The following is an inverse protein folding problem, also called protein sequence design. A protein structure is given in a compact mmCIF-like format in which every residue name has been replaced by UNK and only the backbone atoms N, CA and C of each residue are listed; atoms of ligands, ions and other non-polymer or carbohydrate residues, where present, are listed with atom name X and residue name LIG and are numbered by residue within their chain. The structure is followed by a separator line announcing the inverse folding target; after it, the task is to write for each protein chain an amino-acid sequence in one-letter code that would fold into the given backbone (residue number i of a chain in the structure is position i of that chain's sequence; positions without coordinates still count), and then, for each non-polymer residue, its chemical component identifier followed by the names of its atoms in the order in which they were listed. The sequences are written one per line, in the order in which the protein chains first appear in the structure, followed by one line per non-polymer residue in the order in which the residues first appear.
data_IF_173398041670
#
_entry.id   IF_173398041670
#
_cell.length_a   1.000
_cell.length_b   1.000
_cell.length_c   1.000
_cell.angle_alpha   90.00
_cell.angle_beta   90.00
_cell.angle_gamma   90.00
#
_symmetry.space_group_name_H-M   'P 1'
#
loop_
_entity.id
_entity.type
_entity.pdbx_description
1 polymer ?
#
# COMPACT_ATOMS: atom_id res chain seq x y z
N UNK A 1 -37.49 -42.36 -69.27
CA UNK A 1 -39.02 -41.87 -69.18
C UNK A 1 -38.82 -40.85 -68.30
N UNK A 2 -39.63 -39.78 -68.73
CA UNK A 2 -40.28 -38.62 -68.29
C UNK A 2 -40.02 -38.46 -66.43
N UNK A 3 -39.14 -37.14 -66.51
CA UNK A 3 -40.11 -35.85 -66.13
C UNK A 3 -40.76 -35.50 -64.75
N UNK A 4 -39.93 -34.77 -64.05
CA UNK A 4 -40.53 -33.34 -63.34
C UNK A 4 -39.61 -32.29 -63.05
N UNK A 5 -39.40 -31.29 -63.24
CA UNK A 5 -39.41 -30.07 -62.59
C UNK A 5 -40.32 -29.71 -61.85
N UNK A 6 -39.89 -29.22 -60.82
CA UNK A 6 -40.14 -28.16 -59.65
C UNK A 6 -39.25 -27.16 -58.75
N UNK A 7 -39.09 -25.94 -59.67
CA UNK A 7 -38.44 -24.69 -58.84
C UNK A 7 -38.81 -24.40 -57.50
N UNK A 8 -38.08 -24.36 -56.74
CA UNK A 8 -38.51 -23.47 -55.35
C UNK A 8 -37.50 -22.33 -55.06
N UNK A 9 -37.99 -21.34 -55.08
CA UNK A 9 -37.39 -20.04 -55.04
C UNK A 9 -36.78 -20.04 -53.30
N UNK A 10 -35.46 -20.14 -53.33
CA UNK A 10 -35.00 -19.34 -52.11
C UNK A 10 -34.99 -18.52 -51.15
N UNK A 11 -35.12 -17.95 -50.47
CA UNK A 11 -35.71 -16.47 -49.91
C UNK A 11 -34.28 -16.58 -48.85
N UNK A 12 -33.16 -15.66 -49.03
CA UNK A 12 -32.30 -15.41 -48.58
C UNK A 12 -32.64 -14.32 -47.54
N UNK A 13 -32.91 -14.34 -46.25
CA UNK A 13 -32.94 -14.12 -44.94
C UNK A 13 -31.47 -13.54 -44.98
N UNK A 14 -30.78 -12.37 -44.89
CA UNK A 14 -29.80 -11.55 -44.23
C UNK A 14 -30.12 -11.11 -42.96
N UNK A 15 -29.88 -12.30 -41.96
CA UNK A 15 -29.57 -12.24 -40.20
C UNK A 15 -28.50 -11.20 -40.10
N UNK A 16 -28.79 -9.81 -40.36
CA UNK A 16 -27.38 -8.95 -39.79
C UNK A 16 -27.50 -9.11 -37.86
N UNK A 17 -26.40 -9.54 -37.73
CA UNK A 17 -25.52 -9.63 -36.44
C UNK A 17 -25.29 -8.39 -36.22
N UNK A 18 -26.23 -7.17 -35.47
CA UNK A 18 -25.06 -6.01 -34.62
C UNK A 18 -24.58 -6.51 -33.84
N UNK A 19 -23.33 -6.59 -33.63
CA UNK A 19 -22.33 -6.57 -32.57
C UNK A 19 -22.38 -5.55 -32.03
N UNK A 20 -23.83 -5.38 -31.19
CA UNK A 20 -23.36 -4.24 -29.85
C UNK A 20 -22.39 -4.34 -28.95
N UNK A 21 -21.52 -3.42 -29.28
CA UNK A 21 -20.23 -3.23 -28.31
C UNK A 21 -20.64 -2.92 -27.05
N UNK A 22 -21.45 -3.68 -25.83
CA UNK A 22 -21.66 -3.11 -25.11
C UNK A 22 -20.60 -2.32 -23.92
N UNK A 23 -20.10 -1.18 -24.21
CA UNK A 23 -19.47 -0.29 -23.36
C UNK A 23 -20.06 -0.49 -22.18
N UNK A 24 -19.53 -1.59 -20.82
CA UNK A 24 -19.89 -1.87 -19.77
C UNK A 24 -19.58 0.02 -19.27
N UNK A 25 -20.51 0.77 -19.08
CA UNK A 25 -20.67 1.98 -18.57
C UNK A 25 -19.85 1.38 -16.73
N UNK A 26 -18.95 2.17 -16.16
CA UNK A 26 -18.58 1.74 -14.74
C UNK A 26 -19.84 2.41 -14.16
N UNK A 27 -20.20 1.41 -13.60
CA UNK A 27 -21.58 1.73 -12.45
C UNK A 27 -21.21 2.68 -11.35
N UNK A 28 -22.01 4.00 -11.33
CA UNK A 28 -21.26 4.84 -10.29
C UNK A 28 -21.25 4.40 -9.07
N UNK A 29 -20.62 4.41 -8.24
CA UNK A 29 -20.54 3.87 -6.84
C UNK A 29 -21.72 4.73 -6.37
N UNK A 30 -22.68 3.91 -5.38
CA UNK A 30 -23.71 4.46 -4.46
C UNK A 30 -23.21 5.43 -3.33
N UNK A 31 -24.25 6.33 -3.29
CA UNK A 31 -23.23 7.76 -2.41
C UNK A 31 -23.66 7.25 -1.00
N UNK A 32 -22.64 7.54 -0.22
CA UNK A 32 -22.34 6.88 1.47
C UNK A 32 -24.01 7.39 1.87
N UNK A 33 -23.93 6.78 2.89
CA UNK A 33 -24.95 6.73 3.88
C UNK A 33 -24.41 8.24 4.57
N UNK A 34 -25.22 8.74 5.31
CA UNK A 34 -25.27 10.22 6.49
C UNK A 34 -24.88 9.50 7.92
N UNK A 35 -25.35 8.62 7.65
CA UNK A 35 -25.08 8.10 9.36
C UNK A 35 -24.80 6.39 9.18
N UNK A 36 -23.90 6.00 9.80
CA UNK A 36 -23.82 4.56 10.11
C UNK A 36 -25.42 4.09 10.68
N UNK A 37 -25.83 2.91 10.20
CA UNK A 37 -27.19 2.00 10.59
C UNK A 37 -26.28 1.11 11.63
N UNK A 38 -27.41 1.06 13.05
CA UNK A 38 -27.42 0.65 14.32
C UNK A 38 -27.26 -0.98 14.26
N UNK A 39 -26.15 -1.81 14.60
CA UNK A 39 -25.72 -3.08 14.36
C UNK A 39 -24.34 -3.57 13.66
N UNK A 40 -24.16 -2.51 13.10
CA UNK A 40 -23.26 -2.01 11.85
C UNK A 40 -21.85 -3.41 12.65
N UNK A 41 -20.90 -3.93 12.06
CA UNK A 41 -19.67 -4.45 11.98
C UNK A 41 -18.84 -4.07 11.51
N UNK A 42 -17.40 -3.84 11.92
CA UNK A 42 -16.19 -4.00 11.08
C UNK A 42 -15.40 -4.52 11.94
N UNK A 43 -14.82 -5.50 10.79
CA UNK A 43 -13.65 -6.00 10.97
C UNK A 43 -12.18 -5.34 10.52
N UNK A 44 -11.19 -4.72 11.28
CA UNK A 44 -10.43 -3.65 10.88
C UNK A 44 -9.12 -4.27 11.39
N UNK A 45 -7.98 -4.39 9.88
CA UNK A 45 -6.53 -4.89 10.49
C UNK A 45 -5.65 -3.54 10.47
N UNK A 46 -5.48 -2.65 11.14
CA UNK A 46 -5.00 -1.26 11.67
C UNK A 46 -4.38 -1.41 13.01
N UNK A 47 -3.32 -2.00 13.38
CA UNK A 47 -3.33 -2.17 15.22
C UNK A 47 -2.60 -0.82 15.68
N UNK A 48 -2.08 0.63 14.33
CA UNK A 48 -1.39 1.32 14.63
C UNK A 48 -2.38 2.70 15.06
N UNK A 49 -3.49 2.60 14.40
CA UNK A 49 -4.63 3.12 14.67
C UNK A 49 -5.35 3.26 15.61
N UNK A 50 -5.58 1.63 15.65
CA UNK A 50 -6.18 1.50 16.97
C UNK A 50 -5.63 1.92 18.09
N UNK A 51 -4.49 1.58 18.47
CA UNK A 51 -3.53 2.57 19.50
C UNK A 51 -3.43 4.14 19.47
N UNK A 52 -3.59 4.66 18.19
CA UNK A 52 -3.65 6.03 18.38
C UNK A 52 -5.17 6.40 18.88
N UNK A 53 -6.25 5.77 18.73
CA UNK A 53 -7.51 5.93 18.44
C UNK A 53 -8.22 5.73 19.73
N UNK A 54 -7.23 4.59 20.77
CA UNK A 54 -7.40 3.92 22.55
C UNK A 54 -6.41 5.16 22.69
N UNK A 55 -5.51 5.78 22.97
CA UNK A 55 -4.34 6.85 23.25
C UNK A 55 -5.31 8.60 23.47
N UNK A 56 -5.78 8.76 22.07
CA UNK A 56 -6.11 9.98 22.27
C UNK A 56 -7.83 9.95 22.93
N UNK A 57 -8.53 8.98 23.07
CA UNK A 57 -9.69 8.80 23.72
C UNK A 57 -10.86 8.83 22.50
N UNK A 58 -10.69 8.75 20.99
CA UNK A 58 -11.18 9.11 19.77
C UNK A 58 -11.79 8.03 19.22
N UNK A 59 -11.36 6.61 20.53
CA UNK A 59 -11.98 4.96 20.14
C UNK A 59 -13.70 5.36 20.45
N UNK A 60 -13.70 6.47 21.28
CA UNK A 60 -15.03 6.79 22.10
C UNK A 60 -16.03 7.42 21.37
N UNK A 61 -15.76 7.78 19.76
CA UNK A 61 -16.82 8.52 19.28
C UNK A 61 -17.32 7.69 17.96
N UNK A 62 -16.33 6.49 17.46
CA UNK A 62 -16.88 5.52 17.35
C UNK A 62 -18.44 5.50 17.39
N UNK A 63 -19.41 5.10 16.38
CA UNK A 63 -20.75 4.67 16.41
C UNK A 63 -21.05 3.36 16.17
N UNK A 64 -19.97 3.10 15.88
CA UNK A 64 -20.20 0.95 15.24
C UNK A 64 -19.11 0.62 15.61
N UNK A 65 -19.87 -1.07 16.18
CA UNK A 65 -19.07 -2.04 16.75
C UNK A 65 -17.25 -1.74 15.26
N UNK A 66 -16.43 -2.15 16.06
CA UNK A 66 -15.06 -2.49 15.47
C UNK A 66 -14.58 -3.72 16.56
N UNK A 67 -14.31 -4.91 15.39
CA UNK A 67 -13.55 -6.09 15.90
C UNK A 67 -11.97 -5.99 14.89
N UNK A 68 -11.06 -5.54 16.20
CA UNK A 68 -10.11 -5.29 15.75
C UNK A 68 -8.95 -6.54 15.73
N UNK A 69 -8.13 -6.54 14.36
CA UNK A 69 -7.68 -7.75 14.18
C UNK A 69 -6.05 -7.17 13.98
N UNK A 70 -5.27 -8.13 14.49
CA UNK A 70 -3.87 -7.56 14.35
C UNK A 70 -3.19 -8.32 13.39
N UNK A 71 -3.37 -7.95 12.18
CA UNK A 71 -2.95 -8.27 10.92
C UNK A 71 -2.49 -6.71 10.30
N UNK A 72 -1.29 -7.06 9.90
CA UNK A 72 -0.68 -5.89 9.12
C UNK A 72 0.15 -6.65 7.75
N UNK A 73 0.74 -5.49 6.79
CA UNK A 73 1.35 -5.95 5.93
C UNK A 73 0.60 -6.61 4.90
N UNK A 74 0.34 -6.15 3.22
CA UNK A 74 -0.07 -6.68 2.69
C UNK A 74 -0.30 -8.23 2.20
N UNK A 75 0.69 -8.95 2.15
CA UNK A 75 0.16 -10.58 1.79
C UNK A 75 -0.94 -10.90 3.07
N UNK A 76 -0.57 -10.73 4.28
CA UNK A 76 -1.45 -11.28 5.28
C UNK A 76 -2.99 -10.66 4.82
N UNK A 77 -3.22 -9.30 4.66
CA UNK A 77 -4.22 -8.57 4.78
C UNK A 77 -5.18 -9.03 3.71
N UNK A 78 -4.05 -9.28 2.53
CA UNK A 78 -5.45 -9.92 0.70
C UNK A 78 -5.86 -11.27 1.72
N UNK A 79 -4.88 -12.27 2.20
CA UNK A 79 -5.28 -13.56 2.92
C UNK A 79 -6.70 -13.26 3.52
N UNK A 80 -6.74 -12.13 4.28
CA UNK A 80 -7.27 -11.92 5.50
C UNK A 80 -8.83 -11.59 4.80
N UNK A 81 -8.79 -10.42 3.58
CA UNK A 81 -9.77 -10.15 2.49
C UNK A 81 -10.17 -11.50 2.07
N UNK A 82 -9.52 -12.38 1.55
CA UNK A 82 -9.84 -13.37 0.61
C UNK A 82 -10.99 -14.34 1.41
N UNK A 83 -10.25 -14.46 2.59
CA UNK A 83 -11.29 -15.02 3.50
C UNK A 83 -12.81 -14.88 4.19
N UNK A 84 -12.85 -13.55 4.07
CA UNK A 84 -14.11 -12.51 4.09
C UNK A 84 -13.28 -12.05 5.89
N UNK A 85 -12.21 -12.53 6.43
CA UNK A 85 -11.91 -12.62 7.82
C UNK A 85 -11.39 -10.26 8.12
N UNK A 86 -11.85 -9.43 7.25
CA UNK A 86 -11.20 -8.49 7.51
C UNK A 86 -12.17 -7.37 6.72
N UNK A 87 -12.91 -6.30 6.92
CA UNK A 87 -13.59 -5.78 6.23
C UNK A 87 -12.65 -4.07 5.90
N UNK A 88 -11.14 -3.88 6.47
CA UNK A 88 -10.38 -2.84 5.99
C UNK A 88 -9.57 -3.11 6.36
N UNK A 89 -7.89 -2.56 5.59
CA UNK A 89 -6.72 -3.18 6.08
C UNK A 89 -5.67 -1.90 6.25
N UNK A 90 -4.96 -1.33 6.57
CA UNK A 90 -3.68 -0.48 6.32
C UNK A 90 -2.56 -0.90 6.16
N UNK A 91 -2.26 -0.56 5.05
CA UNK A 91 -0.81 -0.99 4.20
C UNK A 91 0.12 0.38 3.61
N UNK A 92 0.51 -0.29 2.86
CA UNK A 92 1.67 0.89 2.16
C UNK A 92 0.82 0.30 0.39
N UNK A 93 1.55 1.60 -0.25
CA UNK A 93 0.53 1.61 -1.83
C UNK A 93 0.73 0.16 -2.59
N UNK A 94 1.46 0.28 -2.88
CA UNK A 94 2.03 -1.60 -3.14
C UNK A 94 0.85 -2.68 -3.08
N UNK A 95 0.33 -3.22 -1.55
CA UNK A 95 -0.64 -4.50 -2.13
C UNK A 95 -1.87 -3.96 -2.85
N UNK A 96 -2.59 -2.99 -2.84
CA UNK A 96 -3.89 -2.55 -3.36
C UNK A 96 -3.59 -2.85 -4.74
N UNK A 97 -2.42 -2.71 -5.80
CA UNK A 97 -1.83 -3.03 -7.21
C UNK A 97 -2.33 -4.80 -6.78
N UNK A 98 -0.94 -5.32 -6.17
CA UNK A 98 -1.23 -6.24 -6.47
C UNK A 98 -2.36 -7.59 -5.99
N UNK A 99 -2.79 -6.90 -5.24
CA UNK A 99 -4.65 -7.69 -4.82
C UNK A 99 -5.31 -7.28 -6.00
N UNK A 100 -5.53 -6.33 -7.07
CA UNK A 100 -6.33 -6.00 -8.19
C UNK A 100 -5.84 -6.94 -9.21
N UNK A 101 -4.59 -6.97 -9.14
CA UNK A 101 -3.76 -8.18 -10.60
C UNK A 101 -3.67 -9.68 -10.11
N UNK A 102 -4.11 -10.01 -8.98
CA UNK A 102 -4.52 -11.24 -8.54
C UNK A 102 -6.18 -11.68 -8.27
N UNK A 103 -6.86 -10.79 -8.97
CA UNK A 103 -8.42 -11.23 -9.02
C UNK A 103 -9.34 -10.74 -7.67
N UNK A 104 -8.33 -9.76 -6.84
CA UNK A 104 -8.97 -9.38 -5.48
C UNK A 104 -9.29 -8.09 -5.47
N UNK A 105 -10.72 -7.53 -6.04
CA UNK A 105 -10.64 -6.57 -6.29
C UNK A 105 -10.88 -5.69 -5.12
N UNK A 106 -9.71 -4.54 -4.80
CA UNK A 106 -10.02 -3.57 -3.47
C UNK A 106 -9.32 -2.34 -3.86
N UNK A 107 -10.04 -1.28 -2.71
CA UNK A 107 -10.28 0.52 -3.24
C UNK A 107 -9.06 0.86 -2.04
N UNK A 108 -8.55 1.72 -2.55
CA UNK A 108 -7.97 2.65 -1.02
C UNK A 108 -8.91 3.92 -1.30
N UNK A 109 -9.27 3.96 0.32
CA UNK A 109 -10.78 4.77 0.74
C UNK A 109 -9.62 6.04 1.47
N UNK A 110 -8.72 5.73 2.49
CA UNK A 110 -7.71 6.83 2.93
C UNK A 110 -6.21 6.53 2.38
N UNK A 111 -5.88 8.20 2.63
CA UNK A 111 -4.52 7.93 2.28
C UNK A 111 -3.88 8.97 3.26
N UNK A 112 -2.51 9.01 3.88
CA UNK A 112 -1.26 9.65 4.05
C UNK A 112 -0.32 9.32 4.09
N UNK A 113 0.32 10.94 3.72
CA UNK A 113 2.12 10.72 3.03
C UNK A 113 2.96 11.46 4.57
N UNK A 114 4.26 11.16 4.12
CA UNK A 114 5.22 12.10 4.73
C UNK A 114 5.31 13.55 4.27
N UNK A 115 5.59 14.32 4.94
CA UNK A 115 5.68 16.08 4.68
C UNK A 115 6.81 16.37 3.95
N UNK A 116 7.94 15.65 3.96
CA UNK A 116 9.18 15.57 3.46
C UNK A 116 9.64 14.10 3.11
N UNK A 117 9.78 13.03 2.11
CA UNK A 117 9.62 12.25 2.19
C UNK A 117 10.93 11.94 1.23
N UNK A 118 11.19 12.59 0.61
CA UNK A 118 12.96 12.32 0.14
C UNK A 118 13.59 12.61 0.73
N UNK A 119 13.68 14.22 2.13
CA UNK A 119 14.98 14.33 2.60
C UNK A 119 14.57 13.46 4.03
N UNK A 120 13.63 12.68 3.94
CA UNK A 120 14.04 11.69 5.04
C UNK A 120 12.89 10.55 4.66
N UNK A 121 14.02 9.63 3.57
CA UNK A 121 13.36 8.34 3.45
C UNK A 121 13.18 7.73 4.43
N UNK A 122 12.02 6.34 4.53
CA UNK A 122 12.02 5.26 5.78
C UNK A 122 13.10 3.91 5.40
N UNK A 123 13.22 4.04 3.97
CA UNK A 123 14.07 2.71 3.86
C UNK A 123 15.66 3.48 3.47
N UNK A 124 16.46 2.77 3.56
CA UNK A 124 17.90 2.99 2.79
C UNK A 124 18.47 1.59 2.04
N UNK A 125 19.27 1.69 0.90
CA UNK A 125 19.67 0.42 0.80
C UNK A 125 21.11 0.34 2.31
N UNK A 126 20.52 -0.95 2.17
CA UNK A 126 21.99 -1.16 2.90
C UNK A 126 22.69 -2.46 2.08
N UNK A 127 24.08 -2.02 2.14
CA UNK A 127 25.13 -2.71 1.35
C UNK A 127 26.03 -4.14 2.09
N UNK A 128 25.96 -5.01 1.85
CA UNK A 128 26.29 -6.02 2.10
C UNK A 128 28.39 -6.00 2.46
N UNK A 129 29.03 -6.41 3.73
CA UNK A 129 30.48 -6.26 3.85
C UNK A 129 30.82 -6.44 2.84
N UNK A 130 32.15 -5.65 2.94
CA UNK A 130 32.95 -5.71 1.43
C UNK A 130 32.17 -5.45 0.05
N UNK A 131 30.97 -5.59 -0.11
CA UNK A 131 30.26 -5.26 -1.51
C UNK A 131 30.87 -4.13 -1.78
N UNK A 132 31.04 -3.35 -2.83
CA UNK A 132 31.74 -2.28 -3.30
C UNK A 132 30.24 -1.69 -4.36
N UNK A 133 29.91 -0.84 -3.45
CA UNK A 133 28.29 -0.10 -3.73
C UNK A 133 28.25 1.27 -3.44
N UNK A 134 28.59 2.09 -3.77
CA UNK A 134 28.40 3.67 -3.52
C UNK A 134 27.29 4.79 -3.73
N UNK A 135 26.69 3.81 -5.21
CA UNK A 135 25.62 4.98 -5.67
C UNK A 135 24.86 3.49 -6.39
N UNK A 136 23.43 4.02 -6.66
CA UNK A 136 22.42 3.30 -7.21
C UNK A 136 23.59 2.66 -8.67
N UNK A 137 23.92 3.22 -9.39
CA UNK A 137 24.67 2.72 -10.76
C UNK A 137 25.42 1.35 -10.55
N UNK A 138 26.29 1.23 -9.17
CA UNK A 138 26.72 0.37 -8.72
C UNK A 138 25.85 -0.85 -8.46
N UNK A 139 24.81 -0.93 -8.67
CA UNK A 139 23.75 -2.46 -8.48
C UNK A 139 23.81 -2.89 -9.93
N UNK A 140 24.49 -2.19 -11.18
CA UNK A 140 24.15 -3.24 -12.26
C UNK A 140 25.09 -4.39 -11.77
N UNK A 141 24.76 -5.95 -12.02
CA UNK A 141 25.55 -7.12 -11.59
C UNK A 141 25.08 -7.82 -10.53
N UNK A 142 24.78 -7.11 -9.93
CA UNK A 142 24.30 -7.10 -8.37
C UNK A 142 23.47 -8.37 -7.86
N UNK A 143 23.62 -8.60 -6.74
CA UNK A 143 22.28 -9.37 -5.95
C UNK A 143 21.97 -8.46 -5.27
N UNK A 144 20.13 -8.42 -5.99
CA UNK A 144 19.23 -7.48 -4.95
C UNK A 144 18.32 -8.22 -4.30
N UNK A 145 17.97 -8.21 -2.82
CA UNK A 145 16.85 -8.50 -1.82
C UNK A 145 15.62 -7.67 -2.11
N UNK A 146 14.85 -8.87 -3.24
CA UNK A 146 13.35 -8.23 -3.61
C UNK A 146 11.96 -8.99 -2.97
N UNK A 147 11.49 -8.37 -2.72
CA UNK A 147 9.92 -8.69 -2.59
C UNK A 147 8.78 -8.18 -3.26
N UNK A 148 8.22 -9.46 -4.20
CA UNK A 148 7.52 -8.35 -5.01
C UNK A 148 6.16 -8.34 -4.30
N UNK A 149 5.65 -7.35 -4.94
CA UNK A 149 3.82 -6.64 -3.94
C UNK A 149 4.18 -5.95 -2.20
N UNK A 150 5.63 -5.90 -2.48
CA UNK A 150 5.31 -4.97 -1.23
C UNK A 150 6.38 -3.45 -1.45
N UNK A 151 6.08 -2.36 -0.64
CA UNK A 151 7.22 -1.16 -1.26
C UNK A 151 8.41 -1.17 -1.26
N UNK A 152 9.56 -2.23 -0.62
CA UNK A 152 10.72 -2.47 -0.45
C UNK A 152 11.22 -2.64 -2.20
N UNK A 153 10.36 -3.96 -2.42
CA UNK A 153 10.37 -4.69 -3.94
C UNK A 153 10.09 -3.26 -4.76
N UNK A 154 9.30 -2.47 -4.71
CA UNK A 154 8.92 -1.18 -5.78
C UNK A 154 10.06 -0.49 -5.71
N UNK A 155 10.54 -0.37 -4.53
CA UNK A 155 11.73 0.24 -4.14
C UNK A 155 13.09 0.19 -5.07
N UNK A 156 12.84 -1.38 -4.90
CA UNK A 156 14.25 -1.43 -6.07
C UNK A 156 13.91 -1.31 -7.43
N UNK A 157 13.01 -1.24 -7.82
CA UNK A 157 12.17 -0.90 -9.52
C UNK A 157 12.80 0.38 -9.55
N UNK A 158 12.39 0.89 -8.70
CA UNK A 158 12.41 2.60 -9.06
C UNK A 158 14.18 3.16 -8.78
N UNK A 159 14.55 2.39 -7.73
CA UNK A 159 16.40 2.70 -7.78
C UNK A 159 16.93 2.28 -9.13
N UNK A 160 16.39 1.20 -9.65
CA UNK A 160 16.86 0.65 -10.95
C UNK A 160 16.53 1.55 -12.23
N UNK A 161 15.64 1.79 -12.01
CA UNK A 161 15.04 3.15 -12.81
C UNK A 161 15.56 4.03 -13.44
N UNK A 162 15.69 5.09 -11.90
CA UNK A 162 16.29 5.94 -11.70
C UNK A 162 17.80 6.06 -12.08
N UNK A 163 18.84 4.85 -11.82
CA UNK A 163 19.91 4.40 -12.36
C UNK A 163 20.28 4.20 -13.60
N UNK A 164 19.10 4.30 -14.25
CA UNK A 164 19.54 3.86 -16.06
C UNK A 164 19.34 2.27 -16.16
N UNK A 165 18.82 1.25 -15.08
CA UNK A 165 18.81 0.13 -15.04
C UNK A 165 17.70 -0.59 -15.64
N UNK A 166 17.73 -1.97 -15.74
CA UNK A 166 16.74 -2.89 -15.79
C UNK A 166 16.55 -3.75 -14.24
N UNK A 167 15.33 -4.58 -14.54
CA UNK A 167 15.32 -5.97 -13.45
C UNK A 167 16.37 -6.91 -13.95
N UNK A 168 16.69 -6.84 -15.24
CA UNK A 168 17.68 -7.61 -16.12
C UNK A 168 19.14 -7.39 -15.86
N UNK A 169 19.42 -6.46 -15.57
CA UNK A 169 20.86 -5.86 -15.21
C UNK A 169 21.57 -6.35 -13.83
N UNK A 170 20.04 -6.74 -13.46
CA UNK A 170 20.81 -7.21 -11.96
C UNK A 170 20.30 -8.94 -11.45
N UNK A 171 20.64 -9.36 -10.33
CA UNK A 171 19.87 -10.66 -9.66
C UNK A 171 18.92 -10.45 -8.53
N UNK A 172 17.65 -10.17 -9.12
CA UNK A 172 16.76 -10.02 -8.12
C UNK A 172 16.35 -11.42 -7.35
N UNK A 173 16.80 -11.57 -6.02
CA UNK A 173 17.09 -12.47 -5.36
C UNK A 173 15.70 -12.63 -4.11
N UNK A 174 14.07 -13.27 -4.84
CA UNK A 174 13.29 -13.06 -4.21
C UNK A 174 13.47 -13.22 -2.42
N UNK A 175 13.13 -12.64 -1.50
CA UNK A 175 12.77 -12.63 0.10
C UNK A 175 11.65 -11.85 0.69
N UNK A 176 11.14 -12.33 1.62
CA UNK A 176 10.05 -11.87 2.74
C UNK A 176 10.96 -10.61 2.78
N UNK A 177 10.61 -9.60 3.03
CA UNK A 177 10.80 -8.22 3.74
C UNK A 177 10.24 -7.87 5.23
N UNK A 178 10.37 -8.87 5.20
CA UNK A 178 9.20 -8.76 7.28
C UNK A 178 11.03 -8.37 8.06
N UNK A 179 10.51 -7.96 9.60
CA UNK A 179 11.90 -8.35 10.63
C UNK A 179 12.82 -7.86 9.97
N UNK A 180 14.23 -8.80 10.43
CA UNK A 180 15.64 -9.03 10.24
C UNK A 180 16.36 -9.37 9.30
N UNK A 181 14.88 -10.23 8.08
CA UNK A 181 15.25 -11.02 6.75
C UNK A 181 16.63 -10.74 6.29
N UNK A 182 16.23 -9.27 5.53
CA UNK A 182 17.32 -8.51 4.91
C UNK A 182 18.20 -8.26 5.42
N UNK A 183 18.53 -7.34 6.62
CA UNK A 183 19.92 -7.24 7.68
C UNK A 183 20.77 -8.86 7.25
N UNK A 184 19.82 -9.99 7.80
CA UNK A 184 20.65 -11.20 7.83
C UNK A 184 20.97 -11.58 6.48
N UNK A 185 20.38 -11.37 5.15
CA UNK A 185 20.19 -11.84 4.28
C UNK A 185 21.70 -10.82 4.12
N UNK A 186 22.21 -9.33 4.02
CA UNK A 186 23.32 -8.81 3.80
C UNK A 186 24.73 -9.29 4.29
N UNK A 187 24.36 -9.56 5.67
CA UNK A 187 25.47 -9.68 6.70
C UNK A 187 25.75 -11.25 5.86
N UNK A 188 25.43 -11.88 6.19
CA UNK A 188 25.76 -13.47 5.51
C UNK A 188 25.93 -13.00 3.88
N UNK A 189 25.87 -12.34 3.59
CA UNK A 189 26.28 -12.08 1.78
C UNK A 189 25.63 -12.84 0.83
N UNK A 190 24.64 -13.53 0.77
CA UNK A 190 23.19 -13.62 0.70
C UNK A 190 23.18 -12.65 -0.89
N UNK A 191 22.67 -11.79 -0.56
CA UNK A 191 22.68 -10.85 -0.94
C UNK A 191 23.42 -9.47 -1.01
N UNK A 192 23.83 -8.50 -1.77
CA UNK A 192 24.97 -7.82 -1.92
C UNK A 192 24.05 -6.27 -1.67
N UNK A 193 23.00 -6.46 -1.97
CA UNK A 193 21.99 -5.01 -1.17
C UNK A 193 20.74 -5.35 -0.89
N UNK A 194 20.04 -4.69 -0.08
CA UNK A 194 19.20 -4.99 0.60
C UNK A 194 18.04 -3.44 0.61
N UNK A 195 16.89 -3.56 0.64
CA UNK A 195 16.21 -1.83 1.18
C UNK A 195 15.60 -2.22 2.61
N UNK A 196 16.61 -1.63 3.79
CA UNK A 196 16.30 -1.97 4.43
C UNK A 196 15.50 -0.76 5.54
N UNK A 197 14.68 -0.97 6.21
CA UNK A 197 13.77 0.26 7.02
C UNK A 197 13.67 0.18 8.21
N UNK A 198 13.44 1.32 8.91
CA UNK A 198 13.24 1.76 10.21
C UNK A 198 14.25 1.32 11.27
N UNK A 199 14.19 1.03 12.11
CA UNK A 199 15.17 0.61 13.34
C UNK A 199 16.28 -0.19 12.84
N UNK A 200 15.93 -1.18 11.96
CA UNK A 200 16.69 -2.14 11.20
C UNK A 200 17.55 -1.23 10.24
N UNK A 201 17.72 -0.09 10.10
CA UNK A 201 18.93 0.39 9.13
C UNK A 201 20.02 1.22 10.28
N UNK A 202 19.67 1.17 11.70
CA UNK A 202 20.61 1.68 12.56
C UNK A 202 21.03 0.40 13.18
N UNK A 203 20.24 -0.52 13.54
CA UNK A 203 21.00 -1.84 14.14
C UNK A 203 21.68 -2.59 13.24
N UNK A 204 21.35 -2.28 11.53
CA UNK A 204 22.14 -2.91 11.05
C UNK A 204 23.73 -1.97 10.34
N UNK A 205 23.64 -0.96 10.62
CA UNK A 205 25.08 -0.33 10.57
C UNK A 205 25.99 -0.74 11.72
N UNK A 206 25.00 -0.25 12.85
CA UNK A 206 25.52 -0.91 14.50
C UNK A 206 27.07 -2.12 14.76
N UNK A 207 25.74 -2.83 14.06
CA UNK A 207 26.17 -4.61 13.77
C UNK A 207 27.22 -4.48 13.49
N UNK A 208 27.27 -4.38 11.96
CA UNK A 208 27.87 -5.12 10.65
C UNK A 208 28.69 -4.08 10.20
N UNK A 209 28.62 -2.30 10.53
CA UNK A 209 29.50 -1.06 9.97
C UNK A 209 30.78 -1.41 10.49
N UNK A 210 31.21 -2.31 11.46
CA UNK A 210 32.73 -2.54 11.93
C UNK A 210 33.11 -3.39 11.14
N UNK A 211 32.80 -4.71 10.32
CA UNK A 211 32.52 -5.54 9.16
C UNK A 211 32.76 -4.73 7.82
N UNK A 212 32.58 -3.60 7.99
CA UNK A 212 32.64 -2.87 6.47
C UNK A 212 31.13 -3.06 6.13
N UNK A 213 30.18 -3.30 6.63
CA UNK A 213 28.70 -2.52 5.73
C UNK A 213 28.39 -1.26 5.59
N UNK A 214 27.91 -0.62 4.83
CA UNK A 214 27.06 0.71 4.79
C UNK A 214 25.74 0.73 4.32
N UNK A 215 25.73 2.27 3.48
CA UNK A 215 24.36 2.27 3.33
C UNK A 215 24.62 3.61 1.86
N UNK A 216 23.49 3.31 1.02
CA UNK A 216 23.11 4.00 -0.34
C UNK A 216 21.95 4.59 0.17
N UNK A 217 21.82 6.16 0.31
CA UNK A 217 20.53 6.72 -0.70
C UNK A 217 19.91 6.92 -1.43
N UNK A 218 18.92 6.90 -1.31
CA UNK A 218 18.28 6.59 -3.06
C UNK A 218 17.66 7.97 -3.42
N UNK A 219 17.60 8.78 -2.96
CA UNK A 219 16.79 10.02 -3.10
C UNK A 219 15.15 10.01 -3.97
N UNK A 220 15.11 9.17 -3.17
CA UNK A 220 13.76 8.52 -4.37
C UNK A 220 12.24 8.63 -2.93
N UNK A 221 11.02 9.13 -3.54
CA UNK A 221 10.11 9.15 -2.16
C UNK A 221 9.36 7.36 -1.83
N UNK A 222 9.69 7.16 -1.02
CA UNK A 222 8.92 5.68 -0.25
C UNK A 222 8.46 5.38 0.50
N UNK A 223 7.70 6.40 0.43
CA UNK A 223 5.94 6.51 1.57
C UNK A 223 4.98 6.05 -0.19
N UNK A 224 4.03 5.51 0.92
CA UNK A 224 2.50 6.20 1.47
C UNK A 224 2.10 4.85 2.47
N UNK A 225 1.24 5.21 3.15
CA UNK A 225 0.68 4.69 3.73
C UNK A 225 -1.35 4.73 3.36
N UNK A 226 -1.90 3.53 3.17
CA UNK A 226 -2.98 3.49 2.98
C UNK A 226 -3.94 2.76 3.93
N UNK A 227 -5.22 3.16 3.80
CA UNK A 227 -6.17 2.40 4.13
C UNK A 227 -7.06 1.94 3.10
N UNK A 228 -7.51 0.81 2.79
CA UNK A 228 -8.11 0.25 1.51
C UNK A 228 -9.08 -0.91 2.24
N UNK A 229 -10.05 -1.19 1.62
CA UNK A 229 -11.05 -2.43 1.38
C UNK A 229 -11.40 -2.87 0.48
N UNK A 230 -11.72 -4.28 0.61
CA UNK A 230 -12.61 -4.96 -0.73
C UNK A 230 -13.86 -4.45 -1.12
N UNK A 231 -13.93 -4.46 -2.39
CA UNK A 231 -15.39 -4.30 -3.16
C UNK A 231 -16.37 -4.37 -2.38
N UNK A 232 -16.44 -6.12 -1.76
CA UNK A 232 -17.97 -6.04 -1.51
C UNK A 232 -18.15 -5.48 -0.02
N UNK A 233 -17.41 -5.11 0.83
CA UNK A 233 -17.52 -4.29 1.53
C UNK A 233 -18.31 -2.68 1.57
N UNK A 234 -17.37 -2.34 -0.08
CA UNK A 234 -17.60 -0.80 -0.28
C UNK A 234 -19.04 -1.08 -0.63
N UNK A 235 -19.49 -2.09 -1.39
CA UNK A 235 -20.72 -2.46 -2.10
C UNK A 235 -22.26 -2.35 -0.68
N UNK A 236 -21.89 -2.90 0.81
CA UNK A 236 -22.38 -2.77 1.54
C UNK A 236 -22.39 -1.24 1.94
N UNK A 237 -23.90 -0.62 2.01
CA UNK A 237 -23.83 0.93 2.11
C UNK A 237 -23.82 1.02 3.48
N UNK A 238 -24.12 -0.13 4.78
CA UNK A 238 -24.30 0.15 6.17
C UNK A 238 -22.39 0.32 6.34
N UNK A 239 -21.48 -0.71 5.89
CA UNK A 239 -20.39 -1.08 5.79
C UNK A 239 -19.55 0.47 5.46
N UNK A 240 -19.94 0.56 3.86
CA UNK A 240 -19.55 1.85 3.34
C UNK A 240 -19.45 3.07 4.50
N UNK A 241 -20.31 3.23 5.38
CA UNK A 241 -20.97 4.28 5.70
C UNK A 241 -20.07 4.34 7.23
N UNK A 242 -19.92 3.09 7.49
CA UNK A 242 -19.25 2.89 8.66
C UNK A 242 -17.32 3.04 8.59
N UNK A 243 -16.90 2.44 7.40
CA UNK A 243 -16.01 3.14 6.81
C UNK A 243 -15.49 4.80 6.84
N UNK A 244 -16.54 5.89 6.11
CA UNK A 244 -16.64 6.86 6.09
C UNK A 244 -16.26 7.50 7.21
N UNK A 245 -16.97 6.78 8.41
CA UNK A 245 -16.76 7.32 9.75
C UNK A 245 -15.36 7.25 10.68
N UNK A 246 -15.06 5.85 9.89
CA UNK A 246 -13.94 5.54 10.71
C UNK A 246 -12.71 6.40 9.81
N UNK A 247 -12.45 6.44 8.46
CA UNK A 247 -11.57 7.23 7.69
C UNK A 247 -11.42 8.62 8.38
N UNK A 248 -12.66 9.60 8.85
CA UNK A 248 -12.59 10.89 9.64
C UNK A 248 -11.51 10.41 11.05
N UNK A 249 -11.74 9.60 11.18
CA UNK A 249 -10.95 9.31 13.01
C UNK A 249 -9.83 9.00 12.58
N UNK A 250 -9.40 7.75 11.68
CA UNK A 250 -7.90 7.70 11.34
C UNK A 250 -7.39 8.80 11.03
N UNK A 251 -7.75 9.38 9.93
CA UNK A 251 -7.14 11.06 10.29
C UNK A 251 -6.89 12.00 11.28
N UNK A 252 -8.11 11.85 12.27
CA UNK A 252 -7.69 12.92 13.59
C UNK A 252 -6.85 11.87 14.69
N UNK A 253 -6.26 10.58 14.66
CA UNK A 253 -5.58 9.64 14.95
C UNK A 253 -4.07 9.86 14.36
N UNK A 254 -4.41 10.66 13.31
CA UNK A 254 -2.58 10.80 12.95
C UNK A 254 -2.28 11.53 12.95
N UNK A 255 -3.53 12.87 12.82
CA UNK A 255 -2.71 14.23 13.41
C UNK A 255 -2.19 15.06 14.82
N UNK A 256 -2.88 13.62 15.58
CA UNK A 256 -3.08 13.41 17.38
C UNK A 256 -1.58 12.83 17.11
N UNK A 257 -0.99 11.63 16.98
CA UNK A 257 0.11 11.04 16.48
C UNK A 257 1.59 12.17 16.50
N UNK A 258 1.16 13.12 15.41
CA UNK A 258 1.99 14.03 14.99
C UNK A 258 1.96 15.35 16.51
N UNK A 259 1.35 15.25 16.80
CA UNK A 259 0.85 15.91 17.90
C UNK A 259 1.34 15.80 19.25
N UNK A 260 1.83 14.52 19.27
CA UNK A 260 1.59 13.80 20.93
C UNK A 260 2.80 12.88 20.79
N UNK A 261 4.17 13.18 20.20
CA UNK A 261 5.17 12.31 19.62
C UNK A 261 5.82 11.51 21.09
N UNK A 262 5.58 12.41 22.18
CA UNK A 262 6.16 11.53 23.13
C UNK A 262 5.66 10.48 23.87
N UNK A 263 4.09 10.87 24.17
CA UNK A 263 3.25 9.58 24.55
C UNK A 263 3.21 8.38 23.31
N UNK A 264 3.22 8.67 22.34
CA UNK A 264 3.51 8.17 21.04
C UNK A 264 4.39 6.88 21.41
N UNK A 265 6.11 7.95 21.75
CA UNK A 265 7.05 6.93 21.82
C UNK A 265 7.12 6.08 23.26
N UNK A 266 6.05 6.22 24.05
CA UNK A 266 6.30 5.66 25.08
C UNK A 266 5.50 4.81 25.52
N UNK A 267 4.24 4.98 24.79
CA UNK A 267 3.19 3.81 24.74
C UNK A 267 2.40 2.44 23.80
N UNK A 268 3.57 3.65 22.50
CA UNK A 268 3.26 2.48 21.26
C UNK A 268 4.26 1.89 20.98
N UNK A 269 5.77 2.64 20.74
CA UNK A 269 6.75 2.38 20.34
C UNK A 269 7.29 1.22 21.82
N UNK A 270 8.00 2.15 22.46
CA UNK A 270 8.36 1.29 23.58
C UNK A 270 7.08 0.13 24.49
N UNK A 271 6.05 0.54 24.95
CA UNK A 271 5.11 -0.62 25.68
C UNK A 271 4.28 -1.28 24.61
N UNK A 272 3.87 -1.09 23.29
CA UNK A 272 3.56 -2.52 22.42
C UNK A 272 4.13 -3.04 22.07
N UNK A 273 5.44 -1.97 21.09
CA UNK A 273 6.27 -3.04 20.43
C UNK A 273 7.95 -3.22 21.01
N UNK A 274 7.81 -2.83 22.08
CA UNK A 274 9.01 -3.45 23.12
C UNK A 274 10.63 -2.78 22.21
N UNK A 275 10.49 -1.55 21.84
CA UNK A 275 11.81 -1.30 21.59
C UNK A 275 12.34 -0.46 22.46
N UNK A 276 13.89 0.07 22.49
CA UNK A 276 14.32 1.25 23.75
C UNK A 276 13.35 2.43 23.02
N UNK A 277 13.43 3.54 24.09
CA UNK A 277 13.45 4.73 23.90
C UNK A 277 13.72 5.43 23.11
N UNK A 278 15.24 5.44 22.31
CA UNK A 278 16.03 6.04 21.55
C UNK A 278 15.97 5.01 20.21
N UNK A 279 15.63 4.27 20.11
CA UNK A 279 14.35 3.54 18.83
C UNK A 279 13.16 4.10 18.74
N UNK A 280 12.61 4.41 19.31
CA UNK A 280 11.27 5.11 19.66
C UNK A 280 11.56 6.62 18.99
N UNK A 281 12.59 7.44 19.46
CA UNK A 281 13.18 8.76 18.93
C UNK A 281 13.49 8.79 17.83
N UNK A 282 14.30 7.68 17.41
CA UNK A 282 14.83 7.64 15.72
C UNK A 282 13.57 7.04 15.25
N UNK A 283 12.62 6.50 15.30
CA UNK A 283 11.47 6.22 14.21
C UNK A 283 10.36 7.22 14.16
N UNK A 284 10.52 7.69 15.11
CA UNK A 284 9.40 9.79 14.92
C UNK A 284 10.14 10.33 14.67
N UNK A 285 11.34 10.62 14.41
CA UNK A 285 12.22 11.72 13.59
C UNK A 285 12.21 11.02 12.50
N UNK A 286 12.48 9.48 11.86
CA UNK A 286 12.47 9.17 10.62
C UNK A 286 10.83 9.48 9.67
N UNK A 287 9.98 9.19 10.35
CA UNK A 287 8.41 9.41 10.14
C UNK A 287 8.26 10.62 9.52
N UNK A 288 8.86 12.07 10.82
CA UNK A 288 8.55 13.04 10.69
C UNK A 288 7.18 13.39 10.10
N UNK A 289 6.48 14.53 10.55
CA UNK A 289 4.88 15.01 10.18
C UNK A 289 4.18 14.14 8.99
N UNK A 290 3.45 13.26 9.74
CA UNK A 290 2.33 12.86 8.52
C UNK A 290 0.98 13.43 8.05
N UNK A 291 0.87 13.58 6.69
CA UNK A 291 -0.28 14.51 6.22
C UNK A 291 -1.41 13.83 5.96
N UNK A 292 -2.48 13.99 5.67
CA UNK A 292 -3.70 13.81 4.94
C UNK A 292 -4.10 14.70 4.12
N UNK A 293 -4.19 14.32 2.45
CA UNK A 293 -4.67 15.18 1.40
C UNK A 293 -5.80 15.62 1.48
N UNK A 294 -6.55 16.30 1.03
CA UNK A 294 -7.54 16.66 -0.14
C UNK A 294 -7.95 16.37 -1.13
N UNK A 295 -6.85 16.27 -1.35
CA UNK A 295 -7.18 16.05 -3.02
C UNK A 295 -5.89 14.78 -3.38
N UNK A 296 -6.62 13.89 -4.13
CA UNK A 296 -5.78 12.80 -4.59
C UNK A 296 -5.54 12.83 -5.89
N UNK A 297 -5.44 13.68 -6.12
CA UNK A 297 -4.77 13.77 -8.24
C UNK A 297 -3.80 13.38 -8.09
N UNK A 298 -2.28 14.23 -7.20
CA UNK A 298 -1.26 13.94 -7.11
C UNK A 298 -0.97 12.49 -6.64
N UNK A 299 -1.65 11.98 -5.40
CA UNK A 299 -1.30 10.78 -5.09
C UNK A 299 -1.75 9.52 -6.59
N UNK A 300 -2.95 9.64 -7.10
CA UNK A 300 -3.32 9.04 -8.04
C UNK A 300 -2.40 9.02 -9.18
N UNK A 301 -1.68 9.83 -9.60
CA UNK A 301 -0.56 10.12 -10.88
C UNK A 301 0.66 9.09 -10.58
N UNK A 302 0.92 9.28 -9.02
CA UNK A 302 2.35 8.61 -8.82
C UNK A 302 1.93 7.28 -8.53
N UNK A 303 0.49 6.78 -7.77
CA UNK A 303 0.14 6.04 -8.51
C UNK A 303 0.16 4.60 -9.75
N UNK A 304 -0.75 5.99 -10.80
CA UNK A 304 0.31 5.22 -12.41
C UNK A 304 1.04 4.97 -12.96
N UNK A 305 1.98 6.02 -12.30
CA UNK A 305 3.00 5.83 -12.95
C UNK A 305 3.94 4.26 -11.79
N UNK A 306 3.49 4.30 -10.85
CA UNK A 306 4.10 2.56 -9.88
C UNK A 306 3.37 1.34 -11.00
N UNK A 307 2.27 1.70 -11.42
CA UNK A 307 1.17 0.37 -11.94
C UNK A 307 2.07 0.09 -13.32
N UNK A 308 2.45 1.46 -14.11
CA UNK A 308 3.19 1.21 -15.67
C UNK A 308 4.43 0.68 -15.16
N UNK A 309 5.26 1.14 -13.91
CA UNK A 309 6.91 0.49 -13.89
C UNK A 309 6.55 -0.71 -13.44
N UNK A 310 5.70 -1.26 -12.51
CA UNK A 310 5.56 -2.61 -12.23
C UNK A 310 5.24 -3.91 -13.48
N UNK A 311 4.25 -3.01 -14.14
CA UNK A 311 3.67 -3.64 -15.25
C UNK A 311 4.86 -3.70 -16.27
N UNK A 312 5.75 -3.01 -16.63
CA UNK A 312 7.02 -3.14 -17.51
C UNK A 312 7.94 -4.03 -16.78
N UNK A 313 8.25 -3.89 -15.69
CA UNK A 313 9.46 -4.89 -14.99
C UNK A 313 9.04 -6.21 -14.70
N UNK A 314 7.53 -6.21 -14.48
CA UNK A 314 7.20 -7.68 -13.76
C UNK A 314 6.11 -8.90 -14.66
N UNK A 315 6.06 -7.62 -15.98
CA UNK A 315 5.10 -8.20 -17.03
C UNK A 315 3.80 -8.39 -17.05
N UNK A 316 3.28 -7.30 -15.56
CA UNK A 316 1.99 -7.46 -15.57
C UNK A 316 0.76 -6.87 -17.01
N UNK A 317 -0.01 -6.81 -17.07
CA UNK A 317 -1.40 -5.39 -17.92
C UNK A 317 -1.32 -4.51 -17.08
N UNK A 318 -0.77 -3.39 -17.59
CA UNK A 318 -1.78 -1.50 -16.57
C UNK A 318 -2.98 -1.83 -16.82
N UNK A 319 -3.12 -1.30 -15.45
CA UNK A 319 -4.74 -1.02 -15.86
C UNK A 319 -5.25 0.71 -15.02
N UNK A 320 -5.67 1.25 -15.27
CA UNK A 320 -5.90 2.55 -14.84
C UNK A 320 -6.64 2.71 -13.19
N UNK A 321 -5.74 3.35 -12.75
CA UNK A 321 -5.53 3.99 -11.13
C UNK A 321 -6.83 4.53 -10.52
N UNK A 322 -7.82 4.93 -11.32
CA UNK A 322 -9.12 5.35 -10.82
C UNK A 322 -9.64 3.33 -10.46
N UNK A 323 -9.67 2.48 -11.07
CA UNK A 323 -9.82 1.37 -10.41
C UNK A 323 -9.49 1.06 -8.88
N UNK A 324 -8.48 1.38 -8.32
CA UNK A 324 -8.02 1.34 -6.83
C UNK A 324 -8.41 2.37 -5.99
N UNK A 325 -9.29 3.30 -6.41
CA UNK A 325 -9.56 4.76 -5.60
C UNK A 325 -11.20 4.66 -5.53
N UNK A 326 -11.77 4.75 -4.51
CA UNK A 326 -13.15 5.22 -4.23
C UNK A 326 -13.37 6.37 -3.68
N UNK A 327 -13.25 6.75 -4.74
CA UNK A 327 -13.17 8.46 -5.06
C UNK A 327 -14.47 9.43 -4.06
N UNK A 328 -15.79 8.50 -3.33
CA UNK A 328 -16.55 8.99 -2.29
C UNK A 328 -15.74 9.10 -1.10
N UNK A 329 -14.54 8.81 -0.67
CA UNK A 329 -13.43 8.92 0.55
C UNK A 329 -12.72 10.12 0.12
N UNK A 330 -12.80 10.60 -0.51
CA UNK A 330 -11.04 11.50 -1.00
C UNK A 330 -11.29 12.68 0.34
N UNK A 331 -12.47 13.27 0.38
CA UNK A 331 -11.96 14.39 1.38
C UNK A 331 -12.45 14.42 2.52
N UNK A 332 -13.11 13.05 2.79
CA UNK A 332 -13.55 12.72 4.61
C UNK A 332 -12.32 12.81 5.64
N UNK A 333 -10.98 12.37 5.04
CA UNK A 333 -10.03 12.53 6.31
C UNK A 333 -9.76 13.70 6.61
N UNK A 334 -9.68 14.72 5.50
CA UNK A 334 -9.10 16.40 5.13
C UNK A 334 -10.06 17.02 6.24
N UNK A 335 -11.58 16.73 5.66
CA UNK A 335 -12.75 17.28 6.01
C UNK A 335 -13.07 17.30 7.51
N UNK A 336 -12.59 16.26 7.96
CA UNK A 336 -13.23 15.64 9.93
C UNK A 336 -11.37 16.53 10.43
N UNK A 337 -10.22 16.73 9.98
CA UNK A 337 -9.56 17.59 10.46
C UNK A 337 -10.21 19.01 10.33
N UNK A 338 -10.52 19.51 9.54
CA UNK A 338 -11.07 20.98 9.42
C UNK A 338 -11.66 21.38 10.54
N UNK A 339 -12.89 19.99 11.01
CA UNK A 339 -13.64 20.48 11.66
C UNK A 339 -13.01 20.47 13.41
N UNK A 340 -11.64 19.65 13.36
CA UNK A 340 -11.23 19.51 14.52
C UNK A 340 -10.81 21.03 15.09
N UNK A 341 -10.48 21.58 14.72
CA UNK A 341 -9.40 23.03 14.74
C UNK A 341 -10.39 24.04 15.18
#
# INVERSE_FOLDING_TARGET
MTLAKTLKAALLVLLGLGAISGVAAAQADAPLLPKVPPGTILTIGDPTTQKALELSGLIKELTFEVKWANISGGPQTSEAFRAHALDAGSVAEIPSIFANWNNLPVRNIAYRERRDPIANPIYRFGIAPGADVKTLADFRGKRIAFSPGQAQGTLVLRALHAAGLKSSDVTLVELPSTGDVYPKALASKQVDIAPIGGVYIRRYITQYGPDGATLVEHGLRDDPSHLYAPQWVLDDPAKAAALAEYVGLWARATEWVNQNPEIWIKEYYVGQQGLSPEDGEYLVKLTGEQIVPDDWSEVKKRHQETINLLADELGYKPFDVERIFDNRFEKLGAAALAKSQ
#
